data_IF_472286807302
#
_entry.id   IF_472286807302
#
_cell.length_a   1.000
_cell.length_b   1.000
_cell.length_c   1.000
_cell.angle_alpha   90.00
_cell.angle_beta   90.00
_cell.angle_gamma   90.00
#
_symmetry.space_group_name_H-M   'P 1'
#
loop_
_entity.id
_entity.type
_entity.pdbx_description
1 polymer ?
#
# COMPACT_ATOMS: atom_id res chain seq x y z
N UNK A 1 -17.59 -26.45 -13.62
CA UNK A 1 -18.74 -26.36 -13.77
C UNK A 1 -19.31 -25.58 -12.27
N UNK A 2 -18.67 -24.55 -12.82
CA UNK A 2 -18.55 -23.40 -11.56
C UNK A 2 -19.83 -22.92 -10.85
N UNK A 3 -20.42 -23.82 -9.83
CA UNK A 3 -21.52 -22.69 -8.83
C UNK A 3 -21.56 -21.37 -8.97
N UNK A 4 -22.08 -20.48 -9.45
CA UNK A 4 -22.69 -19.23 -9.52
C UNK A 4 -23.82 -18.86 -8.57
N UNK A 5 -23.69 -18.28 -6.92
CA UNK A 5 -24.51 -18.60 -6.07
C UNK A 5 -26.02 -17.44 -6.91
N UNK A 6 -26.73 -17.87 -7.30
CA UNK A 6 -27.96 -16.94 -6.70
C UNK A 6 -28.20 -16.64 -5.77
N UNK A 7 -28.28 -15.39 -5.44
CA UNK A 7 -28.83 -14.56 -4.52
C UNK A 7 -30.28 -14.12 -4.93
N UNK A 8 -31.46 -14.63 -3.89
CA UNK A 8 -32.64 -14.90 -4.56
C UNK A 8 -33.04 -12.90 -4.01
N UNK A 9 -34.04 -12.25 -4.37
CA UNK A 9 -34.03 -11.10 -4.40
C UNK A 9 -33.39 -9.61 -4.84
N UNK A 10 -32.39 -9.95 -5.67
CA UNK A 10 -31.75 -8.89 -6.43
C UNK A 10 -32.67 -8.04 -7.50
N UNK A 11 -32.44 -6.82 -7.41
CA UNK A 11 -32.73 -5.41 -7.69
C UNK A 11 -32.83 -5.41 -9.15
N UNK A 12 -33.65 -5.58 -10.24
CA UNK A 12 -33.58 -5.20 -11.85
C UNK A 12 -31.94 -4.63 -11.92
N UNK A 13 -31.94 -3.42 -11.38
CA UNK A 13 -30.40 -2.70 -11.19
C UNK A 13 -29.41 -3.66 -10.56
N UNK A 14 -29.59 -4.61 -9.50
CA UNK A 14 -28.38 -5.66 -9.76
C UNK A 14 -28.32 -6.57 -10.68
N UNK A 15 -28.93 -6.79 -11.49
CA UNK A 15 -29.32 -7.87 -12.64
C UNK A 15 -28.40 -7.74 -14.06
N UNK A 16 -28.47 -6.08 -14.53
CA UNK A 16 -27.38 -5.06 -15.17
C UNK A 16 -26.26 -4.78 -14.89
N UNK A 17 -25.75 -5.40 -13.20
CA UNK A 17 -24.61 -4.85 -13.05
C UNK A 17 -23.55 -5.48 -13.54
N UNK A 18 -22.09 -5.06 -13.59
CA UNK A 18 -21.04 -5.71 -14.08
C UNK A 18 -20.02 -4.79 -13.12
N UNK A 19 -18.93 -5.55 -13.21
CA UNK A 19 -17.34 -5.25 -12.44
C UNK A 19 -16.38 -5.53 -13.61
N UNK A 20 -15.31 -4.21 -13.38
CA UNK A 20 -14.35 -4.06 -14.39
C UNK A 20 -13.37 -4.97 -13.46
N UNK A 21 -12.32 -4.65 -13.96
CA UNK A 21 -10.71 -5.81 -13.57
C UNK A 21 -9.97 -4.90 -12.63
N UNK A 22 -10.60 -3.69 -12.39
CA UNK A 22 -10.24 -3.38 -10.95
C UNK A 22 -10.82 -3.26 -9.72
N UNK A 23 -12.41 -4.37 -10.02
CA UNK A 23 -13.00 -4.43 -8.92
C UNK A 23 -14.27 -3.50 -9.10
N UNK A 24 -14.19 -2.73 -9.85
CA UNK A 24 -15.47 -1.28 -10.01
C UNK A 24 -16.65 -1.74 -10.36
N UNK A 25 -17.79 -1.28 -9.68
CA UNK A 25 -18.93 -1.68 -10.26
C UNK A 25 -19.43 -0.36 -11.54
N UNK A 26 -20.03 -1.03 -12.62
CA UNK A 26 -20.59 -0.21 -13.34
C UNK A 26 -21.57 -0.88 -14.17
N UNK A 27 -22.54 0.19 -14.53
CA UNK A 27 -23.75 -0.13 -15.56
C UNK A 27 -23.38 0.18 -16.71
N UNK A 28 -24.18 -1.00 -17.95
CA UNK A 28 -24.02 -0.42 -18.96
C UNK A 28 -25.13 0.76 -19.34
N UNK A 29 -25.48 2.18 -19.79
CA UNK A 29 -26.60 3.17 -20.40
C UNK A 29 -27.77 2.25 -21.27
N UNK A 30 -27.23 1.69 -22.41
CA UNK A 30 -28.13 0.76 -23.10
C UNK A 30 -28.90 0.04 -22.21
N UNK A 31 -28.81 -0.86 -20.99
CA UNK A 31 -29.53 -1.48 -20.37
C UNK A 31 -30.11 -0.75 -19.30
N UNK A 32 -29.85 0.51 -18.74
CA UNK A 32 -30.48 0.90 -18.02
C UNK A 32 -31.26 1.95 -18.65
N UNK A 33 -31.10 2.28 -19.96
CA UNK A 33 -32.58 2.73 -20.78
C UNK A 33 -33.73 2.28 -20.74
N UNK A 34 -33.41 1.18 -20.78
CA UNK A 34 -35.09 0.07 -20.64
C UNK A 34 -35.62 -0.12 -18.87
N UNK A 35 -34.61 -0.12 -18.08
CA UNK A 35 -34.96 -0.34 -16.46
C UNK A 35 -35.62 0.97 -16.20
N UNK A 36 -34.76 1.99 -16.59
CA UNK A 36 -35.97 3.33 -16.33
C UNK A 36 -37.15 3.88 -17.52
N UNK A 37 -37.18 3.01 -18.12
CA UNK A 37 -39.07 3.02 -19.23
C UNK A 37 -38.83 4.05 -20.10
N UNK A 38 -37.15 4.02 -20.97
CA UNK A 38 -37.17 4.65 -21.95
C UNK A 38 -37.13 3.76 -22.80
N UNK A 39 -37.37 3.95 -24.31
CA UNK A 39 -37.78 3.29 -25.04
C UNK A 39 -37.12 4.03 -26.82
N UNK A 40 -36.52 5.53 -26.85
CA UNK A 40 -36.00 5.92 -27.58
C UNK A 40 -34.51 6.49 -26.77
N UNK A 41 -33.73 6.00 -27.48
CA UNK A 41 -31.88 6.20 -26.91
C UNK A 41 -31.89 8.23 -26.91
N UNK A 42 -32.53 8.82 -27.94
CA UNK A 42 -32.24 10.44 -27.65
C UNK A 42 -32.95 10.55 -26.88
N UNK A 43 -34.02 10.41 -26.15
CA UNK A 43 -34.56 10.76 -24.74
C UNK A 43 -33.77 10.20 -23.26
N UNK A 44 -33.07 9.41 -23.83
CA UNK A 44 -32.47 8.81 -22.82
C UNK A 44 -30.58 9.58 -22.42
N UNK A 45 -30.34 10.04 -23.28
CA UNK A 45 -29.28 10.58 -23.90
C UNK A 45 -28.96 11.95 -23.52
N UNK A 46 -30.45 13.19 -23.64
CA UNK A 46 -31.08 13.40 -23.12
C UNK A 46 -30.87 14.14 -21.72
N UNK A 47 -31.39 12.90 -20.90
CA UNK A 47 -31.29 12.36 -19.57
C UNK A 47 -29.97 12.49 -18.66
N UNK A 48 -29.30 11.54 -19.59
CA UNK A 48 -27.25 11.05 -19.71
C UNK A 48 -26.99 13.12 -19.09
N UNK A 49 -27.00 13.63 -20.51
CA UNK A 49 -26.11 14.96 -20.36
C UNK A 49 -26.95 15.67 -19.66
N UNK A 50 -27.92 15.64 -18.71
CA UNK A 50 -28.18 16.75 -17.71
C UNK A 50 -27.97 16.09 -16.76
N UNK A 51 -27.74 14.74 -16.37
CA UNK A 51 -26.87 13.86 -15.53
C UNK A 51 -25.42 14.18 -15.65
N UNK A 52 -24.57 14.63 -16.47
CA UNK A 52 -23.18 15.07 -17.09
C UNK A 52 -23.16 16.52 -16.61
N UNK A 53 -23.94 17.70 -16.33
CA UNK A 53 -23.99 18.28 -16.28
C UNK A 53 -23.91 18.80 -14.95
N UNK A 54 -24.60 18.15 -13.97
CA UNK A 54 -25.11 17.72 -12.80
C UNK A 54 -23.93 17.24 -12.14
N UNK A 55 -23.20 16.40 -12.40
CA UNK A 55 -21.89 15.94 -12.10
C UNK A 55 -20.88 16.56 -11.67
N UNK A 56 -20.57 17.52 -13.47
CA UNK A 56 -19.92 18.74 -13.31
C UNK A 56 -20.30 19.73 -12.12
N UNK A 57 -21.35 20.26 -11.83
CA UNK A 57 -21.94 21.65 -11.21
C UNK A 57 -21.53 20.87 -9.83
N UNK A 58 -21.72 19.41 -9.29
CA UNK A 58 -21.09 18.94 -8.30
C UNK A 58 -19.54 19.17 -7.84
N UNK A 59 -18.29 19.20 -8.73
CA UNK A 59 -17.16 19.40 -8.80
C UNK A 59 -16.45 18.07 -9.29
N UNK A 60 -17.02 17.24 -10.11
CA UNK A 60 -16.79 15.77 -10.35
C UNK A 60 -16.68 15.85 -11.77
N UNK A 61 -15.21 15.07 -11.92
CA UNK A 61 -14.94 14.80 -13.47
C UNK A 61 -16.12 13.60 -13.93
N UNK A 62 -16.71 14.35 -15.15
CA UNK A 62 -17.53 13.27 -15.60
C UNK A 62 -16.96 12.52 -16.13
N UNK A 63 -15.59 12.22 -16.64
CA UNK A 63 -15.36 10.99 -17.49
C UNK A 63 -15.17 10.21 -16.74
N UNK A 64 -14.62 10.07 -14.87
CA UNK A 64 -14.48 9.32 -13.95
C UNK A 64 -16.02 8.60 -13.96
N UNK A 65 -16.96 9.08 -14.38
CA UNK A 65 -18.31 8.62 -14.31
C UNK A 65 -19.35 8.18 -15.16
N UNK A 66 -19.19 8.51 -16.40
CA UNK A 66 -19.93 8.77 -17.27
C UNK A 66 -18.67 8.28 -18.74
N UNK A 67 -18.13 7.20 -19.27
CA UNK A 67 -17.28 6.51 -19.94
C UNK A 67 -17.86 6.12 -21.01
N UNK A 68 -17.51 6.95 -22.22
CA UNK A 68 -17.95 6.53 -23.35
C UNK A 68 -17.16 5.28 -24.14
N UNK A 69 -17.61 4.12 -24.05
CA UNK A 69 -18.06 2.82 -24.96
C UNK A 69 -18.50 2.71 -25.92
N UNK A 70 -18.79 3.78 -26.74
CA UNK A 70 -19.82 3.37 -27.91
C UNK A 70 -18.89 2.58 -29.10
N UNK A 71 -19.80 1.36 -29.44
CA UNK A 71 -19.49 0.63 -30.76
C UNK A 71 -19.69 0.77 -31.84
N UNK A 72 -19.15 0.60 -33.04
CA UNK A 72 -19.26 0.68 -34.81
C UNK A 72 -19.47 -0.47 -34.71
N UNK A 73 -20.99 -0.46 -34.59
CA UNK A 73 -22.33 -1.59 -35.31
C UNK A 73 -22.06 -1.71 -36.41
N UNK A 74 -21.16 -2.95 -37.58
CA UNK A 74 -21.78 -2.20 -39.12
C UNK A 74 -22.69 -3.66 -39.36
N UNK A 75 -23.31 -2.51 -40.26
CA UNK A 75 -24.56 -3.15 -40.95
C UNK A 75 -24.65 -4.15 -42.20
N UNK A 76 -25.79 -4.99 -42.27
CA UNK A 76 -25.22 -5.81 -43.29
C UNK A 76 -25.47 -5.43 -44.59
N UNK A 77 -26.07 -4.16 -44.68
CA UNK A 77 -25.79 -3.17 -45.98
C UNK A 77 -25.33 -2.70 -46.64
N UNK A 78 -23.86 -2.23 -45.31
CA UNK A 78 -22.97 -1.75 -46.04
C UNK A 78 -23.15 0.15 -45.13
N UNK A 79 -22.71 -0.19 -43.88
CA UNK A 79 -22.87 1.29 -43.08
C UNK A 79 -22.82 1.17 -41.77
N UNK A 80 -21.76 1.33 -41.34
CA UNK A 80 -21.55 1.45 -39.99
C UNK A 80 -22.24 2.63 -39.13
N UNK A 81 -22.92 2.42 -37.70
CA UNK A 81 -23.90 3.28 -37.31
C UNK A 81 -22.92 3.04 -35.96
N UNK A 82 -22.34 4.17 -35.55
CA UNK A 82 -21.68 4.13 -33.92
C UNK A 82 -22.68 4.28 -33.34
N UNK A 83 -23.00 2.77 -32.47
CA UNK A 83 -23.90 3.01 -31.70
C UNK A 83 -23.21 3.48 -30.14
N UNK A 84 -23.69 4.98 -29.32
CA UNK A 84 -23.00 5.08 -28.28
C UNK A 84 -23.87 4.72 -27.33
N UNK A 85 -22.59 4.24 -26.39
CA UNK A 85 -23.04 3.56 -25.00
C UNK A 85 -21.90 4.37 -24.11
N UNK A 86 -22.38 4.23 -22.57
CA UNK A 86 -21.51 4.76 -21.70
C UNK A 86 -21.50 3.22 -20.65
N UNK A 87 -20.58 3.55 -19.94
CA UNK A 87 -19.90 2.48 -18.94
C UNK A 87 -20.47 3.51 -17.60
N UNK A 88 -21.71 3.49 -16.75
CA UNK A 88 -21.94 4.77 -16.01
C UNK A 88 -21.70 3.87 -14.55
N UNK A 89 -20.85 4.62 -13.25
CA UNK A 89 -20.68 4.40 -12.00
C UNK A 89 -21.87 4.40 -11.02
N UNK A 90 -22.27 4.18 -9.98
CA UNK A 90 -22.96 4.10 -9.18
C UNK A 90 -23.48 5.36 -9.03
N UNK A 91 -22.33 6.64 -8.45
CA UNK A 91 -22.83 7.80 -8.43
C UNK A 91 -23.69 8.16 -9.80
N UNK A 92 -23.07 8.01 -11.45
CA UNK A 92 -23.89 8.58 -12.54
C UNK A 92 -24.94 7.84 -12.66
N UNK A 93 -25.40 6.52 -12.23
CA UNK A 93 -26.69 6.03 -11.96
C UNK A 93 -27.89 6.73 -11.10
N UNK A 94 -27.24 7.00 -10.18
CA UNK A 94 -28.17 8.13 -9.17
C UNK A 94 -28.24 9.28 -9.77
N UNK A 95 -27.42 10.08 -10.45
CA UNK A 95 -28.22 11.68 -11.16
C UNK A 95 -28.51 11.18 -12.46
N UNK A 96 -28.24 10.37 -12.66
CA UNK A 96 -29.09 9.78 -14.53
C UNK A 96 -30.79 9.35 -14.06
N UNK A 97 -30.49 9.02 -12.73
CA UNK A 97 -32.02 8.62 -11.92
C UNK A 97 -32.72 9.95 -11.47
N UNK A 98 -32.27 10.71 -10.52
CA UNK A 98 -32.35 12.39 -10.54
C UNK A 98 -32.62 12.99 -11.61
N UNK A 99 -32.40 12.77 -12.62
CA UNK A 99 -32.29 13.89 -13.94
C UNK A 99 -33.58 13.04 -14.92
N UNK A 100 -33.60 12.25 -14.37
CA UNK A 100 -35.14 11.57 -15.39
C UNK A 100 -36.39 11.76 -15.43
N UNK A 101 -37.64 11.76 -16.34
CA UNK A 101 -38.75 11.97 -16.38
C UNK A 101 -39.46 12.18 -14.82
N UNK A 102 -39.84 12.32 -14.07
CA UNK A 102 -40.49 11.87 -12.85
C UNK A 102 -41.87 11.32 -12.80
N UNK A 103 -42.68 11.54 -13.89
CA UNK A 103 -43.77 10.96 -14.15
C UNK A 103 -43.73 9.46 -14.89
N UNK A 104 -42.43 8.95 -15.11
CA UNK A 104 -42.24 7.41 -14.90
C UNK A 104 -41.81 6.78 -13.63
N UNK A 105 -42.94 5.91 -13.60
CA UNK A 105 -42.77 4.70 -12.07
C UNK A 105 -41.36 4.29 -11.94
N UNK A 106 -40.97 3.53 -13.37
CA UNK A 106 -39.54 3.57 -12.65
C UNK A 106 -38.56 4.00 -12.94
N UNK A 107 -38.47 5.45 -13.02
CA UNK A 107 -37.56 6.28 -12.39
C UNK A 107 -37.66 6.62 -11.13
N UNK A 108 -38.97 6.61 -10.41
CA UNK A 108 -38.94 6.87 -8.63
C UNK A 108 -38.45 5.41 -7.98
N UNK A 109 -38.66 4.07 -8.75
CA UNK A 109 -38.06 3.11 -8.53
C UNK A 109 -36.63 3.32 -8.33
N UNK A 110 -35.95 3.74 -9.50
CA UNK A 110 -34.31 3.84 -9.85
C UNK A 110 -34.55 4.86 -8.66
N UNK A 111 -34.95 6.41 -8.20
CA UNK A 111 -34.11 7.05 -6.89
C UNK A 111 -33.96 6.55 -5.76
N UNK A 112 -35.44 5.44 -5.68
CA UNK A 112 -35.57 5.10 -4.43
C UNK A 112 -34.48 3.87 -3.69
N UNK A 113 -33.97 3.16 -5.27
CA UNK A 113 -32.88 2.45 -5.39
C UNK A 113 -31.43 2.77 -5.15
N UNK A 114 -31.03 3.66 -5.96
CA UNK A 114 -29.72 4.27 -6.02
C UNK A 114 -29.44 5.18 -4.68
N UNK A 115 -30.37 6.09 -4.34
CA UNK A 115 -30.55 6.45 -3.28
C UNK A 115 -30.06 5.68 -2.11
N UNK A 116 -30.62 4.51 -1.71
CA UNK A 116 -30.27 3.35 -0.67
C UNK A 116 -29.23 2.95 -0.52
N UNK A 117 -28.75 2.46 -1.92
CA UNK A 117 -27.55 1.74 -2.30
C UNK A 117 -27.12 3.05 -1.81
N UNK A 118 -26.60 3.73 -2.64
CA UNK A 118 -25.19 5.08 -2.43
C UNK A 118 -25.18 4.96 -0.90
N UNK A 119 -25.85 5.50 -0.45
CA UNK A 119 -26.19 5.92 1.39
C UNK A 119 -25.95 4.44 1.80
N UNK A 120 -26.02 3.33 1.84
CA UNK A 120 -25.10 2.01 2.23
C UNK A 120 -23.35 1.89 2.14
N UNK A 121 -23.23 2.02 0.93
CA UNK A 121 -21.86 2.16 0.61
C UNK A 121 -20.99 3.50 1.09
N UNK A 122 -21.52 4.74 1.37
CA UNK A 122 -21.03 5.66 1.84
C UNK A 122 -20.70 4.96 3.80
N UNK A 123 -21.74 4.70 3.95
CA UNK A 123 -21.53 3.83 5.65
C UNK A 123 -20.41 3.05 5.53
N UNK A 124 -20.19 1.81 5.06
CA UNK A 124 -19.79 1.37 4.52
C UNK A 124 -18.06 1.41 4.60
N UNK A 125 -18.04 2.41 3.60
CA UNK A 125 -16.73 3.04 3.30
C UNK A 125 -16.06 3.74 4.57
N UNK A 126 -17.29 5.02 5.09
CA UNK A 126 -16.68 5.50 6.77
C UNK A 126 -16.41 4.14 7.72
N UNK A 127 -17.45 3.49 7.56
CA UNK A 127 -16.81 1.89 8.64
C UNK A 127 -15.37 1.63 8.34
N UNK A 128 -15.38 1.21 7.48
CA UNK A 128 -13.91 0.91 6.86
C UNK A 128 -12.73 1.72 6.99
N UNK A 129 -13.40 3.07 7.17
CA UNK A 129 -12.00 3.85 7.03
C UNK A 129 -11.72 4.42 8.64
N UNK A 130 -12.70 3.86 9.66
CA UNK A 130 -12.74 4.32 10.86
C UNK A 130 -11.90 3.03 11.25
N UNK A 131 -12.54 1.77 10.69
CA UNK A 131 -12.12 0.61 11.49
C UNK A 131 -10.50 0.34 11.01
N UNK A 132 -9.76 1.06 9.88
CA UNK A 132 -8.55 1.20 9.66
C UNK A 132 -7.84 1.80 10.57
N UNK A 133 -8.30 3.02 10.54
CA UNK A 133 -7.90 4.16 11.52
C UNK A 133 -7.67 3.89 12.87
N UNK A 134 -9.01 2.73 13.68
CA UNK A 134 -8.53 2.38 15.07
C UNK A 134 -7.17 1.56 15.08
N UNK A 135 -7.48 0.81 14.24
CA UNK A 135 -6.45 -0.55 13.89
C UNK A 135 -5.33 0.59 13.78
N UNK A 136 -4.55 1.21 13.14
CA UNK A 136 -3.12 2.06 13.10
C UNK A 136 -2.67 2.26 14.17
N UNK A 137 -4.01 3.13 15.36
CA UNK A 137 -3.61 3.83 16.20
C UNK A 137 -3.57 2.73 17.30
N UNK A 138 -4.32 1.18 17.10
CA UNK A 138 -3.88 0.26 18.23
C UNK A 138 -2.50 -0.25 18.41
N UNK A 139 -2.22 -0.63 16.64
CA UNK A 139 -0.79 -0.83 16.22
C UNK A 139 0.12 -0.07 16.60
N UNK A 140 0.10 1.46 16.33
CA UNK A 140 1.22 2.39 17.01
C UNK A 140 1.02 2.58 18.50
N UNK A 141 0.01 2.10 19.26
CA UNK A 141 -0.21 2.74 20.83
C UNK A 141 1.07 0.99 21.39
N UNK A 142 0.72 0.16 20.24
CA UNK A 142 1.50 -0.89 20.81
C UNK A 142 3.39 -0.64 20.55
N UNK A 143 3.45 -0.85 19.48
CA UNK A 143 4.92 -0.25 18.63
C UNK A 143 5.46 0.79 19.28
N UNK A 144 5.14 1.66 19.51
CA UNK A 144 5.72 3.07 19.89
C UNK A 144 6.68 2.66 21.36
N UNK A 145 5.97 2.50 22.33
CA UNK A 145 6.72 2.77 23.53
C UNK A 145 7.67 1.04 23.26
N UNK A 146 7.53 0.43 22.67
CA UNK A 146 8.45 -0.73 22.36
C UNK A 146 10.53 -0.48 21.48
N UNK A 147 9.90 0.32 20.67
CA UNK A 147 10.81 1.23 19.89
C UNK A 147 11.68 1.91 20.51
N UNK A 148 10.64 2.68 21.46
CA UNK A 148 11.11 3.47 22.38
C UNK A 148 12.69 3.17 23.41
N UNK A 149 12.02 1.42 23.96
CA UNK A 149 12.20 0.53 24.90
C UNK A 149 13.59 0.23 23.99
N UNK A 150 13.50 -0.40 23.03
CA UNK A 150 14.80 -0.82 22.26
C UNK A 150 16.01 0.39 21.78
N UNK A 151 15.39 1.71 21.19
CA UNK A 151 16.45 2.73 21.29
C UNK A 151 17.28 3.12 22.75
N UNK A 152 16.70 2.67 23.98
CA UNK A 152 16.99 2.96 25.29
C UNK A 152 18.07 1.79 25.69
N UNK A 153 17.67 0.33 25.37
CA UNK A 153 18.52 -1.06 25.15
C UNK A 153 19.85 -0.21 24.11
N UNK A 154 19.66 0.15 23.38
CA UNK A 154 20.81 0.51 22.37
C UNK A 154 21.68 1.55 22.88
N UNK A 155 21.57 2.47 23.73
CA UNK A 155 22.10 3.43 24.05
C UNK A 155 22.39 3.16 26.06
N UNK A 156 22.03 2.10 26.32
CA UNK A 156 22.60 1.55 27.38
C UNK A 156 23.85 0.52 26.64
N UNK A 157 23.52 -0.13 25.98
CA UNK A 157 24.87 -0.94 25.39
C UNK A 157 26.68 -0.26 25.58
N UNK A 158 27.09 -0.19 26.30
CA UNK A 158 28.51 0.68 26.03
C UNK A 158 28.96 0.48 24.81
N UNK A 159 29.17 1.48 24.04
CA UNK A 159 30.22 1.36 22.51
C UNK A 159 30.93 0.79 22.39
N UNK A 160 30.89 -0.63 22.47
CA UNK A 160 31.33 -2.31 22.59
C UNK A 160 32.52 -1.87 21.13
N UNK A 161 33.42 -0.87 21.01
CA UNK A 161 34.44 -0.96 20.11
C UNK A 161 35.07 -2.38 20.46
N UNK A 162 35.06 -3.48 19.47
CA UNK A 162 35.71 -4.83 19.81
C UNK A 162 37.55 -4.27 20.14
N UNK A 163 37.79 -4.63 21.18
CA UNK A 163 39.26 -4.90 21.85
C UNK A 163 40.18 -5.11 20.49
N UNK A 164 40.85 -4.60 20.56
CA UNK A 164 41.34 -4.83 19.12
C UNK A 164 42.27 -6.12 19.62
N UNK A 165 42.43 -6.76 18.80
CA UNK A 165 43.18 -8.19 18.63
C UNK A 165 44.28 -8.29 19.18
N UNK A 166 44.13 -9.43 19.88
CA UNK A 166 46.17 -9.35 20.96
C UNK A 166 47.09 -9.42 19.89
N UNK A 167 46.58 -10.33 18.94
CA UNK A 167 47.88 -10.62 17.92
C UNK A 167 46.88 -10.09 16.82
N UNK A 168 47.61 -9.57 15.68
CA UNK A 168 47.25 -9.41 14.34
C UNK A 168 48.60 -10.52 13.29
N UNK A 169 47.54 -11.48 12.66
CA UNK A 169 48.63 -12.04 11.43
C UNK A 169 49.93 -11.35 10.73
N UNK A 170 51.06 -12.07 10.05
CA UNK A 170 51.90 -11.71 9.76
C UNK A 170 51.37 -10.95 7.87
N UNK A 171 50.05 -11.39 7.58
CA UNK A 171 49.80 -10.91 6.34
C UNK A 171 48.59 -9.43 6.28
N UNK A 172 48.56 -9.48 7.78
CA UNK A 172 47.51 -7.98 8.00
C UNK A 172 48.93 -6.69 7.27
N UNK A 173 48.01 -5.74 6.39
CA UNK A 173 48.81 -5.00 5.13
C UNK A 173 49.46 -4.00 6.37
N UNK A 174 50.36 -3.10 6.63
CA UNK A 174 51.02 -2.25 7.56
C UNK A 174 49.91 -1.05 7.76
N UNK A 175 49.63 -0.65 6.82
CA UNK A 175 48.54 0.59 6.84
C UNK A 175 47.06 0.04 7.44
N UNK A 176 47.09 -0.25 8.25
CA UNK A 176 45.76 -1.56 8.62
C UNK A 176 45.94 -1.62 10.21
N UNK A 177 47.32 -1.71 10.60
CA UNK A 177 47.65 -2.09 11.84
C UNK A 177 48.44 -0.37 12.59
N UNK A 178 47.22 -0.78 13.71
CA UNK A 178 47.71 0.25 14.74
C UNK A 178 49.02 0.51 14.82
N UNK A 179 49.12 2.13 15.01
CA UNK A 179 50.54 2.56 15.51
C UNK A 179 51.14 2.08 16.37
N UNK A 180 50.51 1.70 17.19
CA UNK A 180 51.08 1.60 19.16
C UNK A 180 51.02 -0.44 18.99
N UNK A 181 50.89 -1.28 17.86
CA UNK A 181 51.11 -2.12 17.74
C UNK A 181 52.98 -2.85 18.02
N UNK A 182 53.54 -3.44 18.58
CA UNK A 182 54.83 -4.14 17.85
C UNK A 182 55.03 -5.36 17.34
N UNK A 183 56.14 -5.32 16.02
CA UNK A 183 56.19 -6.45 15.53
C UNK A 183 56.97 -7.34 16.37
N UNK A 184 56.31 -8.74 15.83
CA UNK A 184 57.27 -9.91 16.69
C UNK A 184 58.14 -10.50 15.46
N UNK A 185 58.95 -11.11 16.14
CA UNK A 185 60.54 -11.60 14.82
C UNK A 185 59.59 -12.79 14.21
N UNK A 186 58.65 -13.44 14.28
CA UNK A 186 57.71 -14.05 12.84
C UNK A 186 56.47 -13.13 12.53
N UNK A 187 57.19 -12.06 12.40
CA UNK A 187 55.89 -11.20 11.42
C UNK A 187 54.88 -10.82 12.12
N UNK A 188 54.46 -11.52 13.03
CA UNK A 188 52.98 -11.01 13.44
C UNK A 188 52.92 -9.90 14.40
N UNK A 189 51.91 -9.11 14.52
CA UNK A 189 51.94 -7.73 15.70
C UNK A 189 51.28 -8.20 17.03
N UNK A 190 51.81 -7.23 18.01
CA UNK A 190 51.12 -7.95 19.02
C UNK A 190 50.51 -6.46 19.74
N UNK A 191 49.28 -6.27 20.78
CA UNK A 191 49.05 -5.15 21.13
C UNK A 191 49.63 -4.90 22.37
N UNK A 192 49.95 -3.43 22.83
CA UNK A 192 51.02 -3.17 23.65
C UNK A 192 50.72 -3.75 25.44
N UNK A 193 49.14 -3.35 25.35
CA UNK A 193 48.40 -4.40 26.61
C UNK A 193 49.31 -6.22 27.05
N UNK A 194 49.17 -6.39 25.69
CA UNK A 194 49.28 -8.19 25.84
C UNK A 194 50.93 -8.18 25.62
N UNK A 195 51.28 -7.19 24.58
CA UNK A 195 52.92 -7.36 25.50
C UNK A 195 53.71 -7.54 26.49
N UNK A 196 53.02 -6.16 27.24
CA UNK A 196 53.43 -6.37 28.51
C UNK A 196 53.34 -7.12 29.20
N UNK A 197 51.78 -7.99 29.30
CA UNK A 197 51.55 -8.78 30.17
C UNK A 197 52.63 -10.21 30.13
N UNK A 198 52.75 -10.31 28.95
CA UNK A 198 53.90 -11.41 28.32
C UNK A 198 55.30 -11.11 29.11
N UNK A 199 55.62 -9.76 29.21
CA UNK A 199 56.71 -9.56 29.68
C UNK A 199 56.63 -9.76 30.94
N UNK A 200 55.73 -9.44 31.09
CA UNK A 200 55.59 -9.16 33.28
C UNK A 200 55.49 -11.10 33.60
N UNK A 201 54.73 -12.07 33.04
CA UNK A 201 54.57 -13.01 33.04
C UNK A 201 56.05 -13.96 33.03
N UNK A 202 56.79 -13.24 32.05
CA UNK A 202 58.16 -14.30 31.84
C UNK A 202 58.78 -13.63 32.74
N UNK A 203 59.24 -12.38 32.88
CA UNK A 203 60.06 -11.73 34.22
C UNK A 203 59.83 -12.53 35.31
N UNK A 204 58.68 -13.15 35.73
CA UNK A 204 58.13 -13.80 36.86
C UNK A 204 58.33 -14.90 36.98
N UNK A 205 58.54 -15.52 36.02
CA UNK A 205 59.28 -17.12 35.28
C UNK A 205 60.63 -17.73 35.45
N UNK A 206 61.07 -16.28 35.07
CA UNK A 206 62.67 -16.14 35.34
C UNK A 206 63.28 -16.62 36.70
N UNK A 207 64.15 -17.76 36.67
CA UNK A 207 64.70 -18.23 37.18
C UNK A 207 65.51 -17.58 38.32
N UNK A 208 65.55 -17.62 40.01
CA UNK A 208 65.56 -16.96 40.36
C UNK A 208 67.33 -15.88 40.64
N UNK A 209 68.11 -16.43 39.89
CA UNK A 209 69.92 -16.23 39.83
C UNK A 209 69.37 -15.00 38.32
N UNK A 210 68.67 -15.28 37.92
CA UNK A 210 68.52 -13.89 36.31
C UNK A 210 68.17 -12.49 36.93
N UNK A 211 67.25 -12.92 37.67
CA UNK A 211 66.10 -12.08 38.25
C UNK A 211 67.58 -10.77 39.29
N UNK A 212 68.65 -11.57 39.84
CA UNK A 212 69.48 -11.32 40.64
C UNK A 212 70.22 -9.89 40.09
N UNK A 213 70.95 -10.46 38.53
CA UNK A 213 71.80 -9.49 37.57
C UNK A 213 70.68 -8.69 37.17
N UNK A 214 69.63 -8.12 36.67
CA UNK A 214 69.01 -7.65 36.41
C UNK A 214 68.67 -6.17 37.20
N UNK A 215 68.48 -6.14 38.36
CA UNK A 215 68.48 -5.41 39.92
C UNK A 215 70.25 -4.93 40.16
N UNK A 216 71.49 -5.07 39.73
CA UNK A 216 72.22 -5.42 40.52
C UNK A 216 73.31 -4.49 39.24
N UNK A 217 73.19 -2.95 39.26
CA UNK A 217 73.61 -2.10 39.00
C UNK A 217 72.78 -0.52 39.05
#
# INVERSE_FOLDING_TARGET
MTTIAKFEGSSPFDQIRLVDQDGNEYWLARQLQLLLGYNQWRRFEETIERAKLACRNSGYTVENHFADVGNVVERPQGGGSKQSDYKLSRYACYLTAMNGDPRKHEIALAQSYFATKTRQTELELINQETLKSAITEAVERSLAPLLQRLEQMERSIPQAHPSPPRILSASTPPDEVPDDYQQLDDERWISPEYYERTRRQAERSLFWETRRANHGE
#
